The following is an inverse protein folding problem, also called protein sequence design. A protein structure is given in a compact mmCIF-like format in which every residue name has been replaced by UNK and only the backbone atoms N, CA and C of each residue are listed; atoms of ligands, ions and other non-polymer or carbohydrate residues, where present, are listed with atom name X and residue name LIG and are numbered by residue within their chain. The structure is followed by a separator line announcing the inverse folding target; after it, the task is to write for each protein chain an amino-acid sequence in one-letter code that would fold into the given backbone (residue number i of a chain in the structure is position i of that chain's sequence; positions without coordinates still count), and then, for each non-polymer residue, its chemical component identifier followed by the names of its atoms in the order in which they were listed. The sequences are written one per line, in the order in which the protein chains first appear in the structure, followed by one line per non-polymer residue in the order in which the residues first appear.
data_IF_182226478199
#
_entry.id   IF_182226478199
#
_cell.length_a   1.000
_cell.length_b   1.000
_cell.length_c   1.000
_cell.angle_alpha   90.00
_cell.angle_beta   90.00
_cell.angle_gamma   90.00
#
_symmetry.space_group_name_H-M   'P 1'
#
loop_
_entity.id
_entity.type
_entity.pdbx_description
1 polymer ?
#
# COMPACT_ATOMS: atom_id res chain seq x y z
N UNK A 1 -9.25 -12.96 -7.55
CA UNK A 1 -8.56 -12.82 -6.37
C UNK A 1 -8.50 -14.62 -5.57
N UNK A 2 -7.44 -14.54 -5.06
CA UNK A 2 -7.99 -15.90 -3.92
C UNK A 2 -7.98 -15.14 -2.57
N UNK A 3 -8.45 -16.60 -2.00
CA UNK A 3 -9.14 -15.74 -0.63
C UNK A 3 -7.99 -15.68 0.55
N UNK A 4 -6.74 -16.42 0.47
CA UNK A 4 -5.37 -15.61 1.17
C UNK A 4 -5.50 -14.69 1.16
N UNK A 5 -5.05 -13.91 -0.18
CA UNK A 5 -5.30 -12.04 -0.48
C UNK A 5 -6.18 -11.80 0.16
N UNK A 6 -7.57 -11.52 -0.02
CA UNK A 6 -8.43 -11.35 0.68
C UNK A 6 -8.98 -11.38 2.23
N UNK A 7 -8.31 -12.54 3.06
CA UNK A 7 -8.12 -12.91 4.38
C UNK A 7 -6.88 -11.53 4.90
N UNK A 8 -5.95 -11.48 4.14
CA UNK A 8 -4.63 -10.62 4.13
C UNK A 8 -4.98 -9.30 4.71
N UNK A 9 -5.84 -8.99 3.02
CA UNK A 9 -6.60 -7.55 3.03
C UNK A 9 -7.22 -7.34 4.35
N UNK A 10 -8.45 -8.07 4.63
CA UNK A 10 -9.63 -7.62 5.77
C UNK A 10 -8.37 -7.72 7.14
N UNK A 11 -7.43 -8.70 7.56
CA UNK A 11 -6.17 -8.54 8.57
C UNK A 11 -5.64 -7.32 8.70
N UNK A 12 -5.54 -6.09 7.70
CA UNK A 12 -4.92 -5.19 7.32
C UNK A 12 -5.79 -4.38 7.79
N UNK A 13 -7.06 -4.47 7.80
CA UNK A 13 -8.04 -3.05 7.53
C UNK A 13 -8.62 -2.97 7.15
N UNK A 14 -8.40 -3.41 5.41
CA UNK A 14 -9.34 -3.15 4.33
C UNK A 14 -10.62 -4.04 4.35
N UNK A 15 -11.62 -3.12 3.75
CA UNK A 15 -13.12 -3.66 3.78
C UNK A 15 -13.27 -4.59 2.47
N UNK A 16 -13.52 -5.75 2.78
CA UNK A 16 -13.60 -6.84 2.00
C UNK A 16 -14.63 -7.72 1.63
N UNK A 17 -16.26 -6.72 1.93
CA UNK A 17 -17.32 -6.89 1.92
C UNK A 17 -18.00 -7.43 0.98
N UNK A 18 -17.40 -6.42 -0.20
CA UNK A 18 -18.41 -6.16 -1.57
C UNK A 18 -16.75 -7.46 -2.72
N UNK A 19 -15.95 -7.89 -2.03
CA UNK A 19 -15.22 -8.91 -3.11
C UNK A 19 -16.29 -9.98 -3.28
N UNK A 20 -16.39 -10.54 -4.65
CA UNK A 20 -17.06 -11.19 -4.94
C UNK A 20 -16.40 -12.13 -6.33
N UNK A 21 -16.34 -13.43 -6.58
CA UNK A 21 -16.23 -14.51 -7.58
C UNK A 21 -16.71 -14.22 -8.62
N UNK A 22 -17.75 -13.77 -9.11
CA UNK A 22 -18.49 -13.91 -10.32
C UNK A 22 -18.10 -12.15 -10.40
N UNK A 23 -17.57 -11.14 -10.10
CA UNK A 23 -16.82 -10.00 -10.85
C UNK A 23 -15.69 -10.24 -11.26
N UNK A 24 -15.24 -9.30 -12.23
CA UNK A 24 -14.10 -9.23 -13.35
C UNK A 24 -13.08 -8.70 -11.77
N UNK A 25 -11.83 -9.46 -12.78
CA UNK A 25 -10.80 -8.73 -11.89
C UNK A 25 -10.64 -7.26 -11.22
N UNK A 26 -10.49 -6.51 -11.97
CA UNK A 26 -10.54 -5.00 -11.84
C UNK A 26 -11.85 -4.92 -10.68
N UNK A 27 -13.05 -5.06 -11.18
CA UNK A 27 -14.04 -4.80 -9.87
C UNK A 27 -14.06 -5.16 -8.90
N UNK A 28 -13.19 -6.83 -8.56
CA UNK A 28 -13.24 -6.95 -7.46
C UNK A 28 -12.24 -5.79 -6.26
N UNK A 29 -10.69 -5.51 -7.46
CA UNK A 29 -10.24 -4.41 -6.49
C UNK A 29 -11.08 -3.24 -6.13
N UNK A 30 -11.49 -2.43 -7.04
CA UNK A 30 -12.23 -1.72 -6.84
C UNK A 30 -13.55 -1.59 -5.95
N UNK A 31 -13.94 -3.06 -5.47
CA UNK A 31 -15.13 -3.25 -4.52
C UNK A 31 -14.08 -2.80 -3.36
N UNK A 32 -12.41 -3.33 -3.04
CA UNK A 32 -12.06 -2.59 -1.33
C UNK A 32 -11.51 -1.17 -1.20
N UNK A 33 -12.05 -1.27 0.23
CA UNK A 33 -11.19 0.25 0.57
C UNK A 33 -10.72 0.15 2.13
N UNK A 34 -10.16 1.09 2.10
CA UNK A 34 -9.31 1.35 3.97
C UNK A 34 -9.57 2.75 4.31
N UNK A 35 -10.30 2.56 5.32
CA UNK A 35 -10.43 3.87 6.26
C UNK A 35 -8.72 4.58 6.99
N UNK A 36 -7.75 3.91 6.49
CA UNK A 36 -6.84 4.09 7.06
C UNK A 36 -5.63 3.81 6.22
N UNK A 37 -3.82 4.22 6.64
CA UNK A 37 -2.70 4.02 5.89
C UNK A 37 -2.34 2.87 6.29
N UNK A 38 -1.31 1.84 5.67
CA UNK A 38 -0.97 1.32 5.63
C UNK A 38 0.51 1.65 6.27
N UNK A 39 1.52 0.84 6.81
CA UNK A 39 3.10 0.90 7.39
C UNK A 39 3.82 -0.48 7.16
N UNK A 40 4.61 -0.28 6.59
CA UNK A 40 5.75 -1.30 6.01
C UNK A 40 6.37 -1.45 7.52
N UNK A 41 6.53 -2.64 7.59
CA UNK A 41 7.35 -3.53 8.81
C UNK A 41 8.68 -2.98 8.94
N UNK A 42 9.49 -2.72 7.70
CA UNK A 42 11.07 -2.29 7.35
C UNK A 42 10.98 -0.58 8.36
N UNK A 43 9.93 -0.34 8.14
CA UNK A 43 9.74 0.93 8.38
C UNK A 43 9.95 1.81 9.77
N UNK A 44 10.76 3.18 9.75
CA UNK A 44 11.27 3.76 11.55
C UNK A 44 9.75 4.24 11.63
N UNK A 45 9.33 4.30 12.49
CA UNK A 45 8.23 4.88 13.05
C UNK A 45 8.24 6.86 13.13
N UNK A 46 7.90 6.93 11.85
CA UNK A 46 8.00 8.41 12.10
C UNK A 46 7.52 9.39 13.19
N UNK A 47 7.90 10.11 13.46
CA UNK A 47 7.18 10.98 14.37
C UNK A 47 6.98 10.52 15.84
N UNK A 48 6.97 9.74 16.21
CA UNK A 48 7.01 8.55 17.40
C UNK A 48 7.17 9.54 18.39
N UNK A 49 8.21 10.64 18.44
CA UNK A 49 9.02 11.40 19.07
C UNK A 49 8.66 12.64 19.43
N UNK A 50 8.37 12.88 18.36
CA UNK A 50 7.29 14.42 17.98
C UNK A 50 5.79 14.11 19.22
N UNK A 51 5.09 13.03 18.77
CA UNK A 51 4.16 12.28 19.62
C UNK A 51 3.96 12.56 21.00
N UNK A 52 5.17 11.42 21.63
CA UNK A 52 5.71 11.37 22.46
C UNK A 52 5.71 12.84 23.17
N UNK A 53 6.91 13.49 23.00
CA UNK A 53 7.05 15.03 23.51
C UNK A 53 5.71 15.47 23.58
N UNK A 54 5.06 15.56 22.40
CA UNK A 54 3.02 16.27 23.21
C UNK A 54 2.61 15.34 23.99
N UNK A 55 2.49 14.24 24.18
CA UNK A 55 1.90 13.47 24.77
C UNK A 55 2.45 12.94 25.89
N UNK A 56 3.66 13.32 26.79
CA UNK A 56 4.04 12.64 27.33
C UNK A 56 3.50 12.48 28.82
N UNK A 57 3.08 13.88 29.30
CA UNK A 57 1.74 13.76 30.35
C UNK A 57 0.86 12.76 30.61
N UNK A 58 0.59 11.86 29.68
CA UNK A 58 -0.40 11.47 29.62
C UNK A 58 0.24 10.42 29.74
N UNK A 59 0.94 9.98 28.59
CA UNK A 59 2.47 8.19 28.85
C UNK A 59 2.41 8.18 30.72
N UNK A 60 3.07 9.42 31.12
CA UNK A 60 3.27 9.21 32.12
C UNK A 60 1.81 8.94 33.59
N UNK A 61 0.72 9.55 33.26
CA UNK A 61 -0.37 9.33 33.97
C UNK A 61 -1.38 7.91 33.36
N UNK A 62 -1.14 7.87 32.63
CA UNK A 62 -2.35 6.52 31.79
C UNK A 62 -1.38 6.64 30.61
N UNK A 63 -1.40 5.21 30.27
CA UNK A 63 -0.10 4.75 29.22
C UNK A 63 -1.54 3.92 28.40
N UNK A 64 -2.00 3.17 28.69
CA UNK A 64 -3.17 2.42 28.29
C UNK A 64 -4.26 3.74 27.16
N UNK A 65 -4.31 4.71 28.04
CA UNK A 65 -4.69 5.81 27.02
C UNK A 65 -4.12 6.20 25.71
N UNK A 66 -3.09 6.62 26.57
CA UNK A 66 -1.94 7.24 25.44
C UNK A 66 -1.62 6.04 24.10
N UNK A 67 -1.89 4.92 24.20
CA UNK A 67 -1.32 4.15 23.03
C UNK A 67 -2.68 3.90 22.16
N UNK A 68 -3.62 3.90 23.07
CA UNK A 68 -5.44 4.07 22.28
C UNK A 68 -5.29 6.03 21.68
N UNK A 69 -4.84 6.47 22.28
CA UNK A 69 -4.93 7.98 21.24
C UNK A 69 -3.61 7.52 20.01
N UNK A 70 -2.75 7.33 20.50
CA UNK A 70 -1.39 6.62 19.22
C UNK A 70 -2.24 5.90 18.12
N UNK A 71 -2.86 4.88 18.47
CA UNK A 71 -3.19 4.25 17.05
C UNK A 71 -3.89 5.08 16.65
N UNK A 72 -4.96 5.67 17.28
CA UNK A 72 -5.77 6.58 16.64
C UNK A 72 -5.52 7.92 15.82
N UNK A 73 -4.70 8.16 16.03
CA UNK A 73 -3.61 9.25 15.55
C UNK A 73 -3.20 8.41 14.60
N UNK A 74 -2.27 7.39 14.35
CA UNK A 74 -1.37 6.52 13.35
C UNK A 74 -2.30 5.74 11.78
N UNK A 75 -3.63 5.37 13.06
CA UNK A 75 -4.56 4.53 12.11
C UNK A 75 -5.98 5.62 11.53
N UNK A 76 -5.90 6.50 11.62
CA UNK A 76 -6.69 7.30 11.11
C UNK A 76 -6.34 7.95 9.50
N UNK A 77 -7.97 8.81 9.21
CA UNK A 77 -7.63 9.51 7.66
C UNK A 77 -6.74 10.44 8.05
N UNK A 78 -5.43 10.72 8.75
CA UNK A 78 -4.57 11.98 8.36
C UNK A 78 -3.63 11.51 7.40
N UNK A 79 -2.92 12.93 6.86
CA UNK A 79 -2.19 13.23 6.37
C UNK A 79 -0.11 13.06 7.32
N UNK A 80 0.56 11.59 7.32
CA UNK A 80 1.57 11.73 7.60
C UNK A 80 2.35 11.86 6.28
N UNK A 81 3.46 12.83 6.64
CA UNK A 81 4.55 13.14 5.47
C UNK A 81 5.29 11.82 4.77
N UNK A 82 5.40 11.17 6.00
CA UNK A 82 6.64 9.82 4.96
C UNK A 82 5.91 8.57 6.15
N UNK A 83 6.46 7.62 5.35
CA UNK A 83 6.53 5.97 5.72
C UNK A 83 4.79 5.04 5.57
N UNK A 84 4.15 5.86 5.00
CA UNK A 84 2.91 5.18 5.04
C UNK A 84 2.33 5.01 3.33
N UNK A 85 1.36 3.31 3.14
CA UNK A 85 1.15 3.62 1.92
C UNK A 85 -0.75 3.64 1.89
N UNK A 86 -0.85 4.40 0.95
CA UNK A 86 -2.33 4.43 0.77
C UNK A 86 -2.71 3.80 -0.52
N UNK A 87 -4.11 3.05 -0.36
CA UNK A 87 -4.72 2.02 -0.75
C UNK A 87 -5.52 2.97 -2.22
N UNK A 88 -5.03 2.48 -3.17
CA UNK A 88 -5.33 3.10 -4.21
C UNK A 88 -6.67 1.82 -5.11
N UNK A 89 -7.14 2.23 -6.13
CA UNK A 89 -8.15 1.21 -6.72
C UNK A 89 -7.99 2.02 -8.24
N UNK A 90 -7.00 2.77 -8.41
CA UNK A 90 -7.05 3.13 -9.67
C UNK A 90 -6.66 2.48 -11.07
N UNK A 91 -7.51 2.59 -11.90
CA UNK A 91 -7.37 1.86 -13.24
C UNK A 91 -6.12 2.90 -14.04
N UNK A 92 -5.31 2.35 -14.75
CA UNK A 92 -4.44 3.17 -15.50
C UNK A 92 -4.24 2.32 -16.87
N UNK A 93 -4.73 2.87 -18.09
CA UNK A 93 -4.77 2.32 -19.08
C UNK A 93 -4.04 3.02 -20.49
N UNK A 94 -2.21 3.28 -20.11
CA UNK A 94 -1.85 3.91 -20.70
C UNK A 94 -2.10 3.75 -22.51
N UNK A 95 -2.05 2.81 -23.01
CA UNK A 95 -2.09 2.15 -24.29
C UNK A 95 -3.50 2.19 -24.55
N UNK A 96 -4.59 2.15 -23.78
CA UNK A 96 -5.76 1.84 -24.37
C UNK A 96 -6.24 3.25 -25.14
N UNK A 97 -6.48 3.43 -26.71
CA UNK A 97 -7.36 4.15 -27.02
C UNK A 97 -8.71 4.70 -26.45
N UNK A 98 -9.03 6.01 -26.50
CA UNK A 98 -10.35 6.25 -25.49
C UNK A 98 -10.24 6.37 -24.31
N UNK A 99 -9.42 5.72 -23.73
CA UNK A 99 -9.02 5.99 -22.29
C UNK A 99 -8.18 7.36 -21.98
N UNK A 100 -9.11 7.80 -20.42
CA UNK A 100 -8.17 8.95 -20.26
C UNK A 100 -6.62 9.38 -19.93
N UNK A 101 -5.96 8.09 -19.58
CA UNK A 101 -4.93 7.68 -19.69
C UNK A 101 -3.71 7.59 -20.78
N UNK A 102 -4.81 7.55 -22.19
CA UNK A 102 -4.01 7.25 -23.46
C UNK A 102 -2.99 8.19 -23.75
N UNK A 103 -1.65 7.32 -24.26
CA UNK A 103 -0.88 8.56 -24.35
C UNK A 103 0.53 9.15 -23.45
N UNK A 104 -0.15 8.76 -22.01
CA UNK A 104 0.29 9.06 -20.76
C UNK A 104 1.78 8.94 -20.81
N UNK A 105 2.24 7.94 -21.23
CA UNK A 105 3.69 7.34 -21.49
C UNK A 105 4.35 7.42 -22.85
N UNK A 106 3.67 8.42 -23.56
CA UNK A 106 4.51 8.97 -24.89
C UNK A 106 5.62 9.42 -24.67
N UNK A 107 6.48 9.16 -25.75
CA UNK A 107 7.89 9.70 -25.15
C UNK A 107 8.82 9.07 -24.12
N UNK A 108 7.95 8.45 -23.37
CA UNK A 108 8.55 7.61 -22.15
C UNK A 108 9.09 6.30 -21.95
N UNK A 109 8.45 5.36 -22.61
CA UNK A 109 8.47 4.02 -22.65
C UNK A 109 7.30 3.54 -23.81
N UNK A 110 7.91 2.93 -24.76
CA UNK A 110 7.02 1.91 -26.14
C UNK A 110 6.26 0.70 -25.08
N UNK A 111 5.37 0.51 -25.34
CA UNK A 111 4.62 -0.42 -25.16
C UNK A 111 5.11 -2.07 -25.46
N UNK A 112 5.98 -2.58 -26.25
CA UNK A 112 6.60 -2.94 -26.47
C UNK A 112 7.76 -3.50 -25.58
N UNK A 113 8.71 -2.54 -25.09
CA UNK A 113 9.48 -2.39 -23.83
C UNK A 113 8.74 -2.41 -22.56
N UNK A 114 7.88 -1.85 -22.43
CA UNK A 114 6.96 -2.19 -20.98
C UNK A 114 6.82 -4.28 -20.88
N UNK A 115 6.53 -4.55 -22.08
CA UNK A 115 5.97 -6.07 -22.43
C UNK A 115 7.19 -7.15 -22.15
N UNK A 116 7.94 -6.41 -21.78
CA UNK A 116 9.89 -6.85 -21.46
C UNK A 116 9.84 -7.06 -19.93
N UNK A 117 9.34 -5.94 -19.24
CA UNK A 117 9.64 -6.23 -17.92
C UNK A 117 8.26 -6.68 -17.10
N UNK A 118 6.94 -6.69 -17.68
CA UNK A 118 5.41 -6.95 -17.19
C UNK A 118 4.82 -7.87 -17.56
N UNK A 119 4.53 -9.51 -16.58
CA UNK A 119 3.80 -10.66 -17.50
C UNK A 119 2.29 -10.10 -17.44
N UNK A 120 1.74 -10.13 -18.55
CA UNK A 120 0.74 -9.72 -19.00
C UNK A 120 0.49 -9.61 -20.61
N UNK A 121 -0.84 -10.06 -20.87
CA UNK A 121 -1.19 -9.87 -22.80
C UNK A 121 -1.57 -8.23 -23.04
N UNK A 122 -2.24 -7.51 -22.09
CA UNK A 122 -2.84 -6.00 -22.26
C UNK A 122 -1.85 -5.47 -21.01
N UNK A 123 -0.97 -4.43 -21.74
CA UNK A 123 -0.67 -3.17 -20.68
C UNK A 123 -1.24 -2.12 -20.23
N UNK A 124 -2.48 -3.07 -19.13
CA UNK A 124 -3.37 -2.11 -18.41
C UNK A 124 -2.99 -2.65 -17.03
N UNK A 125 -3.07 -1.66 -15.81
CA UNK A 125 -2.85 -1.94 -14.88
C UNK A 125 -3.91 -1.15 -13.70
N UNK A 126 -3.59 -2.15 -12.65
CA UNK A 126 -4.11 -1.54 -11.60
C UNK A 126 -3.18 -0.62 -10.22
N UNK A 127 -3.14 0.39 -9.77
CA UNK A 127 -2.32 0.75 -9.14
C UNK A 127 -3.01 0.31 -8.29
N UNK A 128 -2.44 -0.49 -6.69
CA UNK A 128 -2.56 -0.79 -5.45
C UNK A 128 -2.78 0.32 -4.37
N UNK A 129 -1.24 0.72 -4.81
CA UNK A 129 -0.72 1.17 -3.76
C UNK A 129 0.38 2.44 -3.88
N UNK A 130 0.22 3.72 -3.20
CA UNK A 130 0.92 4.88 -3.15
C UNK A 130 1.81 5.03 -2.33
N UNK A 131 2.91 5.76 -1.89
CA UNK A 131 3.58 5.80 -0.73
C UNK A 131 4.38 7.08 -1.49
N UNK A 132 4.70 7.95 0.05
CA UNK A 132 5.48 9.06 -0.25
C UNK A 132 7.22 8.77 -0.03
N UNK A 133 8.01 8.56 -0.97
CA UNK A 133 9.31 8.36 -1.55
C UNK A 133 9.06 7.25 -2.16
N UNK A 134 10.82 6.91 -2.79
CA UNK A 134 11.12 6.03 -3.87
C UNK A 134 11.00 4.71 -3.33
N UNK A 135 10.47 3.72 -4.09
CA UNK A 135 9.64 3.73 -5.11
C UNK A 135 8.03 4.03 -4.47
N UNK A 136 7.39 4.94 -5.42
CA UNK A 136 6.05 5.37 -4.66
C UNK A 136 4.65 4.61 -5.40
N UNK A 137 4.56 3.98 -6.21
CA UNK A 137 3.61 3.47 -6.75
C UNK A 137 3.89 1.91 -7.26
N UNK A 138 2.81 1.35 -7.11
CA UNK A 138 2.98 -0.09 -6.87
C UNK A 138 1.41 -0.77 -7.26
N UNK A 139 1.35 -1.72 -8.64
CA UNK A 139 0.27 -1.98 -9.37
C UNK A 139 0.57 -3.38 -9.75
N UNK A 140 -0.45 -4.06 -10.40
CA UNK A 140 -0.44 -5.25 -10.81
C UNK A 140 -1.03 -5.03 -11.87
N UNK A 141 -0.33 -6.41 -13.51
CA UNK A 141 -1.59 -5.78 -14.74
C UNK A 141 -2.71 -6.68 -14.72
N UNK A 142 -3.47 -6.33 -15.13
CA UNK A 142 -4.96 -6.83 -14.93
C UNK A 142 -4.87 -8.16 -16.32
N UNK A 143 -4.26 -8.39 -17.01
CA UNK A 143 -4.16 -9.54 -17.40
C UNK A 143 -2.88 -10.53 -17.20
N UNK A 144 -2.26 -10.72 -15.80
CA UNK A 144 -1.26 -11.32 -15.33
C UNK A 144 -1.95 -12.64 -15.35
N UNK A 145 -1.04 -13.49 -15.80
CA UNK A 145 -1.60 -14.91 -16.44
C UNK A 145 -2.21 -15.85 -14.66
N UNK A 146 -1.87 -15.25 -14.05
CA UNK A 146 -2.19 -15.41 -12.37
C UNK A 146 -3.14 -14.39 -11.54
N UNK A 147 -4.10 -14.10 -12.70
CA UNK A 147 -4.74 -13.16 -11.45
C UNK A 147 -5.54 -13.45 -10.22
N UNK A 148 -4.85 -14.70 -9.50
CA UNK A 148 -5.88 -15.18 -8.65
C UNK A 148 -4.74 -14.72 -7.64
N UNK A 149 -2.89 -14.56 -7.58
CA UNK A 149 -2.40 -14.00 -7.22
C UNK A 149 -1.26 -13.60 -8.38
N UNK A 150 -1.50 -12.03 -8.72
CA UNK A 150 -0.59 -11.40 -9.59
C UNK A 150 0.63 -10.83 -9.10
N UNK A 151 1.46 -10.49 -9.86
CA UNK A 151 3.11 -10.09 -10.23
C UNK A 151 2.46 -8.72 -9.42
N UNK A 152 3.35 -7.84 -7.93
CA UNK A 152 3.26 -6.88 -7.77
C UNK A 152 4.30 -6.19 -8.71
N UNK A 153 4.23 -5.32 -9.54
CA UNK A 153 5.37 -4.07 -9.37
C UNK A 153 5.48 -2.50 -8.74
N UNK A 154 6.66 -2.14 -9.02
CA UNK A 154 6.76 -0.85 -8.70
C UNK A 154 7.58 0.03 -9.67
N UNK A 155 7.31 1.55 -9.12
CA UNK A 155 7.82 2.59 -10.34
C UNK A 155 7.79 3.58 -9.31
N UNK A 156 8.76 5.26 -9.51
CA UNK A 156 8.28 6.20 -9.25
C UNK A 156 7.67 7.09 -10.28
N UNK A 157 7.95 8.24 -9.98
CA UNK A 157 6.73 9.56 -10.25
C UNK A 157 7.49 10.36 -11.05
N UNK A 158 9.18 10.36 -10.65
CA UNK A 158 10.05 10.77 -11.65
C UNK A 158 9.92 10.10 -12.75
N UNK A 159 10.43 8.78 -12.99
CA UNK A 159 10.54 7.96 -13.98
C UNK A 159 9.60 7.33 -14.61
N UNK A 160 8.69 7.13 -14.29
CA UNK A 160 7.07 7.09 -14.26
C UNK A 160 7.70 5.04 -14.66
N UNK A 161 6.89 4.20 -15.74
CA UNK A 161 6.96 2.95 -16.11
C UNK A 161 8.49 2.83 -16.76
N UNK A 162 9.82 3.93 -17.13
CA UNK A 162 10.93 3.60 -17.48
C UNK A 162 12.06 2.57 -16.70
N UNK A 163 11.78 3.00 -15.57
CA UNK A 163 12.26 1.94 -13.90
C UNK A 163 10.88 1.22 -13.86
N UNK A 164 11.16 -0.18 -13.36
CA UNK A 164 10.22 -1.13 -13.23
C UNK A 164 10.54 -2.59 -12.56
N UNK A 165 10.21 -2.04 -11.09
CA UNK A 165 11.07 -3.51 -10.26
C UNK A 165 9.81 -4.16 -9.97
N UNK A 166 10.05 -5.92 -10.11
CA UNK A 166 9.01 -7.01 -9.74
C UNK A 166 9.45 -6.65 -7.89
N UNK A 167 8.33 -6.50 -7.47
CA UNK A 167 7.89 -7.06 -5.97
C UNK A 167 7.75 -8.40 -5.63
N UNK A 168 7.91 -9.41 -6.78
CA UNK A 168 7.00 -10.70 -6.25
C UNK A 168 5.67 -10.78 -6.35
N UNK A 169 5.04 -12.07 -5.81
CA UNK A 169 3.61 -12.19 -6.18
C UNK A 169 3.09 -11.11 -4.45
N UNK A 170 1.49 -11.10 -5.09
CA UNK A 170 0.86 -10.26 -4.23
C UNK A 170 0.24 -10.70 -2.80
N UNK A 171 0.52 -11.87 -2.52
CA UNK A 171 0.21 -12.57 -1.28
C UNK A 171 1.36 -12.37 -0.56
N UNK A 172 2.26 -12.59 -0.94
CA UNK A 172 3.65 -12.12 -0.38
C UNK A 172 3.98 -10.91 0.04
N UNK A 173 3.90 -10.02 -1.05
CA UNK A 173 3.94 -8.53 -0.52
C UNK A 173 2.71 -8.06 0.25
N UNK A 174 1.72 -8.13 0.11
CA UNK A 174 0.46 -8.07 1.80
C UNK A 174 1.44 -8.30 2.99
N UNK A 175 2.52 -9.09 3.16
CA UNK A 175 2.94 -9.32 4.80
C UNK A 175 3.94 -8.34 5.15
N UNK A 176 4.45 -7.89 4.02
CA UNK A 176 5.48 -6.92 4.42
C UNK A 176 4.58 -5.27 4.99
N UNK A 177 3.29 -5.77 5.35
CA UNK A 177 2.40 -4.57 6.07
C UNK A 177 2.08 -4.92 7.46
N UNK A 178 2.24 -3.56 8.36
CA UNK A 178 2.24 -4.07 10.12
C UNK A 178 0.47 -4.24 9.84
N UNK A 179 0.14 -4.81 10.75
CA UNK A 179 -1.04 -4.82 11.90
C UNK A 179 -0.96 -3.73 12.84
N UNK A 180 -2.26 -3.49 13.60
CA UNK A 180 -2.04 -2.31 14.57
C UNK A 180 -1.38 -2.65 16.07
N UNK A 181 -1.50 -4.13 15.90
CA UNK A 181 -0.65 -4.87 17.13
C UNK A 181 0.62 -4.90 17.24
N UNK A 182 1.19 -5.11 15.73
CA UNK A 182 2.38 -5.26 15.38
C UNK A 182 3.56 -4.06 15.43
N UNK A 183 2.46 -3.11 15.26
CA UNK A 183 2.94 -1.14 14.98
C UNK A 183 2.86 -0.80 16.38
N UNK A 184 1.96 -1.14 17.42
CA UNK A 184 1.79 -0.69 18.75
C UNK A 184 3.20 -1.52 19.48
N UNK A 185 3.60 -3.00 19.35
CA UNK A 185 4.38 -3.78 19.73
C UNK A 185 6.11 -2.71 19.74
N UNK A 186 5.99 -2.18 18.37
CA UNK A 186 7.41 -1.31 17.90
C UNK A 186 7.36 -0.28 18.33
N UNK A 187 6.39 0.34 19.02
CA UNK A 187 6.17 2.13 19.08
C UNK A 187 6.79 1.91 20.67
N UNK A 188 6.22 0.17 21.64
CA UNK A 188 6.24 0.28 22.43
C UNK A 188 7.97 0.03 23.19
N UNK A 189 8.55 -0.63 22.20
CA UNK A 189 9.79 -1.20 22.35
C UNK A 189 10.91 -0.39 21.81
N UNK A 190 10.46 1.12 21.08
CA UNK A 190 11.00 1.53 20.39
C UNK A 190 11.07 3.39 22.03
N UNK A 191 9.94 3.50 22.51
CA UNK A 191 9.84 4.54 23.51
C UNK A 191 10.23 4.02 24.93
N UNK A 192 10.97 2.44 25.46
CA UNK A 192 11.15 2.22 26.53
C UNK A 192 12.82 2.05 26.16
N UNK A 193 13.09 1.81 25.04
CA UNK A 193 14.47 1.92 24.64
C UNK A 193 15.19 3.24 24.56
N UNK A 194 14.20 4.36 23.78
CA UNK A 194 14.80 5.66 23.95
C UNK A 194 14.56 6.82 24.81
N UNK A 195 13.52 6.03 25.71
CA UNK A 195 12.70 7.29 25.96
C UNK A 195 12.26 7.18 27.67
N UNK A 196 12.45 5.90 27.40
CA UNK A 196 12.25 5.00 29.07
C UNK A 196 13.59 5.68 30.31
N UNK A 197 14.30 6.07 29.68
CA UNK A 197 15.90 6.76 31.05
C UNK A 197 15.46 7.67 31.97
#
# INVERSE_FOLDING_TARGET
MNENIVKKISKLGGNTNHVSGDKSFVLQWQSITFDHYLYDKDWDVYGIDQYYEKNKELYACDKPKFFDQLLTHYFSNHEFPYGQYFFKDWLYTPFKEDSEDYGDLDGFIEEDELREAVEGSEMEFICLFYSYGYPDHYFVCTSDPDQSNPTVYSTDHEVYFQEIESKGKLEDFLDRFMKQEEFLEIVKSYLEENLGK
#
